data_IF_725049004126
#
_entry.id   IF_725049004126
#
_cell.length_a   1.000
_cell.length_b   1.000
_cell.length_c   1.000
_cell.angle_alpha   90.00
_cell.angle_beta   90.00
_cell.angle_gamma   90.00
#
_symmetry.space_group_name_H-M   'P 1'
#
loop_
_entity.id
_entity.type
_entity.pdbx_description
1 polymer ?
#
# COMPACT_ATOMS: atom_id res chain seq x y z
N UNK A 1 -13.27 9.63 1.18
CA UNK A 1 -14.31 8.22 0.79
C UNK A 1 -13.94 7.55 0.18
N UNK A 2 -13.29 6.18 0.01
CA UNK A 2 -12.96 5.88 -1.20
C UNK A 2 -14.14 5.80 -2.43
N UNK A 3 -13.58 5.56 -3.44
CA UNK A 3 -14.44 6.07 -4.73
C UNK A 3 -13.50 5.60 -5.80
N UNK A 4 -14.26 5.31 -6.85
CA UNK A 4 -13.38 4.82 -8.27
C UNK A 4 -13.01 6.07 -8.91
N UNK A 5 -11.75 6.50 -8.77
CA UNK A 5 -11.59 7.82 -9.31
C UNK A 5 -10.83 7.51 -10.92
N UNK A 6 -10.74 6.11 -11.52
CA UNK A 6 -10.27 5.43 -12.15
C UNK A 6 -10.94 4.36 -13.04
N UNK A 7 -11.20 4.92 -14.11
CA UNK A 7 -12.26 3.98 -15.06
C UNK A 7 -11.24 3.28 -15.39
N UNK A 8 -11.45 1.73 -16.13
CA UNK A 8 -10.59 0.65 -16.37
C UNK A 8 -10.51 1.35 -18.18
N UNK A 9 -10.96 2.34 -18.93
CA UNK A 9 -11.24 2.61 -20.20
C UNK A 9 -9.75 3.78 -19.83
N UNK A 10 -9.93 4.69 -19.03
CA UNK A 10 -8.60 5.54 -18.66
C UNK A 10 -7.60 5.07 -18.16
N UNK A 11 -7.39 3.81 -17.70
CA UNK A 11 -6.06 3.24 -17.53
C UNK A 11 -5.72 2.70 -18.77
N UNK A 12 -6.48 1.94 -20.07
CA UNK A 12 -6.01 1.21 -21.06
C UNK A 12 -5.40 2.39 -21.88
N UNK A 13 -6.08 3.65 -22.18
CA UNK A 13 -5.37 4.88 -22.53
C UNK A 13 -3.98 5.53 -22.18
N UNK A 14 -3.80 5.47 -20.89
CA UNK A 14 -2.86 5.35 -19.74
C UNK A 14 -1.85 4.72 -20.20
N UNK A 15 -2.08 3.02 -20.05
CA UNK A 15 -0.97 2.46 -20.65
C UNK A 15 -0.57 2.70 -22.27
N UNK A 16 -1.44 2.29 -22.50
CA UNK A 16 -0.85 3.12 -24.40
C UNK A 16 -0.03 4.56 -24.45
N UNK A 17 -0.59 5.50 -24.02
CA UNK A 17 0.06 6.69 -23.53
C UNK A 17 1.56 6.66 -22.97
N UNK A 18 1.35 6.27 -21.88
CA UNK A 18 3.10 6.10 -21.35
C UNK A 18 3.73 4.97 -22.42
N UNK A 19 3.33 3.56 -22.73
CA UNK A 19 4.25 2.74 -23.30
C UNK A 19 4.58 3.27 -24.25
N UNK A 20 3.86 3.86 -25.02
CA UNK A 20 4.31 4.66 -26.96
C UNK A 20 5.49 5.40 -26.17
N UNK A 21 5.31 6.41 -25.23
CA UNK A 21 6.51 7.51 -24.54
C UNK A 21 7.54 6.97 -24.40
N UNK A 22 7.74 6.10 -23.83
CA UNK A 22 9.04 5.16 -22.73
C UNK A 22 9.40 3.91 -23.41
N UNK A 23 8.73 3.78 -24.33
CA UNK A 23 9.28 1.78 -24.73
C UNK A 23 9.30 2.22 -26.97
N UNK A 24 8.20 2.85 -27.42
CA UNK A 24 7.87 2.91 -28.75
C UNK A 24 8.88 4.17 -29.32
N UNK A 25 8.69 5.59 -28.70
CA UNK A 25 9.31 6.36 -29.20
C UNK A 25 11.19 6.39 -28.74
N UNK A 26 11.72 5.30 -28.05
CA UNK A 26 13.01 4.69 -27.52
C UNK A 26 13.43 4.17 -28.16
N UNK A 27 12.75 3.36 -28.97
CA UNK A 27 13.25 2.34 -29.55
C UNK A 27 13.22 1.07 -29.32
N UNK A 28 12.41 0.82 -27.45
CA UNK A 28 12.88 -0.42 -26.76
C UNK A 28 12.11 -1.21 -26.79
N UNK A 29 11.49 -1.23 -27.89
CA UNK A 29 10.36 -2.92 -28.63
C UNK A 29 10.61 -4.33 -27.98
N UNK A 30 11.61 -4.74 -27.58
CA UNK A 30 12.06 -6.03 -26.99
C UNK A 30 11.26 -6.26 -25.60
N UNK A 31 11.44 -5.42 -25.10
CA UNK A 31 10.96 -4.86 -23.49
C UNK A 31 9.35 -4.96 -23.83
N UNK A 32 8.70 -4.73 -24.43
CA UNK A 32 7.38 -5.02 -24.74
C UNK A 32 6.80 -6.52 -24.87
N UNK A 33 7.95 -6.92 -26.02
CA UNK A 33 7.70 -7.97 -26.40
C UNK A 33 8.23 -9.05 -24.95
N UNK A 34 8.99 -9.23 -24.14
CA UNK A 34 9.34 -10.03 -23.24
C UNK A 34 7.91 -9.85 -21.94
N UNK A 35 7.34 -8.86 -21.56
CA UNK A 35 6.30 -8.54 -21.43
C UNK A 35 5.10 -8.50 -21.45
N UNK A 36 4.50 -8.73 -22.88
CA UNK A 36 3.37 -9.00 -24.04
C UNK A 36 2.10 -9.77 -22.92
N UNK A 37 2.62 -10.86 -22.56
CA UNK A 37 1.61 -11.78 -21.65
C UNK A 37 1.26 -11.20 -20.74
N UNK A 38 1.56 -10.42 -19.55
CA UNK A 38 1.47 -9.39 -19.14
C UNK A 38 0.57 -8.38 -18.93
N UNK A 39 0.95 -7.46 -19.91
CA UNK A 39 0.89 -6.27 -20.48
C UNK A 39 -1.04 -6.66 -21.04
N UNK A 40 -1.14 -7.72 -21.65
CA UNK A 40 -2.35 -7.81 -22.26
C UNK A 40 -3.42 -9.02 -21.00
N UNK A 41 -2.77 -9.48 -20.62
CA UNK A 41 -3.61 -9.72 -19.12
C UNK A 41 -3.96 -8.32 -18.47
N UNK A 42 -3.13 -8.01 -18.05
CA UNK A 42 -3.47 -6.83 -17.25
C UNK A 42 -4.61 -5.39 -17.96
N UNK A 43 -4.74 -5.64 -19.23
CA UNK A 43 -5.08 -4.64 -20.44
C UNK A 43 -6.56 -5.00 -20.38
N UNK A 44 -6.56 -6.39 -20.24
CA UNK A 44 -8.26 -6.78 -20.55
C UNK A 44 -8.93 -6.95 -19.38
N UNK A 45 -8.23 -7.18 -17.99
CA UNK A 45 -8.86 -7.38 -16.78
C UNK A 45 -9.40 -6.03 -16.51
N UNK A 46 -10.71 -6.53 -15.86
CA UNK A 46 -11.15 -4.79 -15.12
C UNK A 46 -11.39 -5.50 -13.84
N UNK A 47 -10.95 -4.93 -12.90
CA UNK A 47 -10.37 -5.09 -11.48
C UNK A 47 -11.30 -3.83 -10.97
N UNK A 48 -11.92 -3.24 -11.30
CA UNK A 48 -12.87 -1.99 -10.91
C UNK A 48 -13.80 -2.76 -9.75
N UNK A 49 -14.29 -3.68 -10.07
CA UNK A 49 -15.19 -4.10 -8.66
C UNK A 49 -14.76 -4.52 -7.64
N UNK A 50 -12.92 -4.39 -7.13
CA UNK A 50 -12.74 -4.14 -5.65
C UNK A 50 -13.18 -2.84 -4.89
N UNK A 51 -13.29 -1.59 -5.90
CA UNK A 51 -13.51 -0.50 -4.78
C UNK A 51 -14.98 -1.24 -4.08
N UNK A 52 -16.01 -1.69 -4.75
CA UNK A 52 -17.81 -1.26 -4.20
C UNK A 52 -17.14 -2.44 -2.75
N UNK A 53 -16.23 -3.52 -3.06
CA UNK A 53 -15.96 -4.71 -1.83
C UNK A 53 -15.52 -4.75 -0.45
N UNK A 54 -14.31 -3.77 -0.85
CA UNK A 54 -13.84 -3.44 0.12
C UNK A 54 -14.12 -1.55 1.09
N UNK A 55 -15.21 -0.94 -0.12
CA UNK A 55 -15.38 0.45 0.38
C UNK A 55 -15.55 0.91 2.23
N UNK A 56 -16.39 -0.32 2.69
CA UNK A 56 -17.06 -0.25 4.23
C UNK A 56 -15.65 -0.52 5.08
N UNK A 57 -14.58 -0.64 4.82
CA UNK A 57 -13.00 -1.04 5.47
C UNK A 57 -12.79 0.38 5.43
N UNK A 58 -12.98 1.29 4.65
CA UNK A 58 -12.66 2.67 4.53
C UNK A 58 -13.51 4.07 5.33
N UNK A 59 -12.70 4.92 6.16
CA UNK A 59 -13.25 5.85 6.65
C UNK A 59 -14.64 6.28 5.61
N UNK A 60 -15.71 6.82 6.03
CA UNK A 60 -17.12 7.84 5.15
C UNK A 60 -16.05 9.22 5.25
N UNK A 61 -15.79 9.65 6.23
CA UNK A 61 -15.73 10.92 6.58
C UNK A 61 -13.93 11.51 5.30
N UNK A 62 -14.13 12.63 4.76
CA UNK A 62 -13.09 13.33 3.87
C UNK A 62 -11.65 13.93 4.93
N UNK A 63 -11.64 13.33 6.00
CA UNK A 63 -10.46 13.90 6.77
C UNK A 63 -9.40 13.26 6.67
N UNK A 64 -8.28 13.93 6.74
CA UNK A 64 -6.99 13.29 5.83
C UNK A 64 -6.58 12.65 4.96
N UNK A 65 -5.10 12.11 4.59
CA UNK A 65 -4.89 12.62 3.28
C UNK A 65 -6.32 11.30 2.06
N UNK A 66 -6.70 11.36 0.97
CA UNK A 66 -7.40 10.42 0.17
C UNK A 66 -6.29 9.40 0.25
N UNK A 67 -7.25 7.77 0.07
CA UNK A 67 -6.76 6.83 0.07
C UNK A 67 -6.40 6.70 -1.82
N UNK A 68 -5.61 5.84 -1.66
CA UNK A 68 -4.41 5.92 -2.91
C UNK A 68 -5.64 4.85 -3.89
N UNK A 69 -5.67 4.95 -5.44
CA UNK A 69 -6.28 3.76 -6.09
C UNK A 69 -6.05 2.52 -5.89
N UNK A 70 -7.26 2.12 -5.28
CA UNK A 70 -7.58 0.28 -4.29
C UNK A 70 -7.32 -0.20 -5.44
N UNK A 71 -7.82 0.23 -7.25
CA UNK A 71 -7.48 -0.81 -8.50
C UNK A 71 -6.19 -0.63 -8.98
N UNK A 72 -5.16 0.44 -8.64
CA UNK A 72 -3.96 0.19 -9.25
C UNK A 72 -2.88 -0.54 -8.03
N UNK A 73 -3.01 -0.41 -6.52
CA UNK A 73 -2.89 -0.95 -5.21
C UNK A 73 -2.77 -2.58 -5.72
N UNK A 74 -4.21 -2.92 -6.15
CA UNK A 74 -4.77 -4.69 -6.68
C UNK A 74 -4.05 -5.00 -7.76
N UNK A 75 -3.45 -4.25 -9.01
CA UNK A 75 -3.05 -4.60 -10.10
C UNK A 75 -1.50 -4.48 -9.61
N UNK A 76 -1.07 -3.79 -9.03
CA UNK A 76 0.31 -3.83 -8.69
C UNK A 76 0.62 -5.10 -7.99
N UNK A 77 -0.53 -5.45 -6.91
CA UNK A 77 -0.40 -6.80 -5.84
C UNK A 77 -0.38 -8.17 -7.45
N UNK A 78 -0.72 -8.25 -7.87
CA UNK A 78 -0.60 -9.45 -9.11
C UNK A 78 0.49 -9.22 -10.28
N UNK A 79 1.13 -8.29 -10.72
CA UNK A 79 2.27 -7.64 -11.19
C UNK A 79 3.52 -8.04 -10.31
N UNK A 80 3.26 -8.33 -9.03
CA UNK A 80 4.31 -8.30 -7.93
C UNK A 80 4.20 -9.81 -8.12
N UNK A 81 3.48 -10.61 -7.76
CA UNK A 81 3.08 -12.03 -7.42
C UNK A 81 3.52 -12.99 -9.34
N UNK A 82 3.27 -12.19 -10.39
CA UNK A 82 4.00 -12.29 -11.55
C UNK A 82 5.45 -12.74 -11.39
N UNK A 83 6.02 -11.34 -11.06
CA UNK A 83 7.08 -11.38 -10.91
C UNK A 83 7.94 -12.15 -9.84
N UNK A 84 7.25 -12.73 -9.29
CA UNK A 84 7.73 -13.82 -8.07
C UNK A 84 8.42 -13.14 -6.89
N UNK A 85 7.96 -11.78 -6.42
CA UNK A 85 8.66 -10.71 -5.73
C UNK A 85 7.69 -11.18 -4.58
N UNK A 86 8.47 -11.87 -3.43
CA UNK A 86 7.74 -12.01 -2.28
C UNK A 86 7.53 -10.91 -0.71
N UNK A 87 8.32 -10.01 -0.88
CA UNK A 87 8.62 -8.84 0.04
C UNK A 87 8.13 -7.34 -0.60
N UNK A 88 7.10 -6.72 0.57
CA UNK A 88 6.39 -5.80 -0.38
C UNK A 88 8.20 -4.36 0.04
N UNK A 89 8.84 -4.52 0.69
CA UNK A 89 9.74 -3.67 0.60
C UNK A 89 10.67 -3.85 -0.21
N UNK A 90 10.96 -4.63 -0.79
CA UNK A 90 11.56 -5.38 -2.36
C UNK A 90 11.04 -4.79 -3.13
N UNK A 91 9.47 -5.20 -3.46
CA UNK A 91 8.49 -5.42 -4.57
C UNK A 91 8.81 -3.17 -4.68
N UNK A 92 8.83 -2.34 -3.88
CA UNK A 92 8.55 -1.03 -4.18
C UNK A 92 9.71 -0.58 -4.45
N UNK A 93 11.18 -0.78 -4.35
CA UNK A 93 12.11 -0.54 -5.05
C UNK A 93 12.36 -1.07 -6.40
N UNK A 94 12.14 -2.20 -6.30
CA UNK A 94 11.85 -3.10 -7.96
C UNK A 94 10.41 -2.01 -8.39
N UNK A 95 9.32 -1.71 -8.35
CA UNK A 95 8.61 -0.32 -8.65
C UNK A 95 9.33 0.98 -9.33
N UNK A 96 9.98 1.45 -8.42
CA UNK A 96 10.72 2.74 -8.23
C UNK A 96 11.83 2.24 -9.70
N UNK A 97 12.40 0.92 -9.46
CA UNK A 97 13.49 1.31 -10.65
C UNK A 97 12.83 0.94 -11.75
N UNK A 98 12.12 -0.18 -11.97
CA UNK A 98 11.48 -0.28 -13.29
C UNK A 98 10.25 0.54 -13.56
N UNK A 99 10.15 1.32 -14.31
CA UNK A 99 8.86 2.51 -14.79
C UNK A 99 7.79 1.36 -15.61
N UNK A 100 8.09 0.27 -16.47
CA UNK A 100 7.47 -0.77 -16.78
C UNK A 100 6.60 -1.14 -16.10
N UNK A 101 6.95 -1.70 -15.00
CA UNK A 101 6.10 -2.49 -13.12
C UNK A 101 5.46 -1.54 -12.94
N UNK A 102 5.90 0.04 -13.04
CA UNK A 102 4.87 0.64 -12.39
C UNK A 102 3.81 1.46 -12.91
N UNK A 103 3.83 1.38 -14.52
CA UNK A 103 3.10 1.81 -15.78
C UNK A 103 2.06 0.68 -15.43
N UNK A 104 2.53 -0.41 -15.64
CA UNK A 104 1.86 -1.42 -15.95
C UNK A 104 0.55 -1.94 -14.01
N UNK A 105 1.13 -1.24 -13.17
CA UNK A 105 0.46 -1.50 -12.03
C UNK A 105 -0.60 -0.17 -12.21
N UNK A 106 -0.54 0.83 -13.08
CA UNK A 106 -1.27 2.47 -13.04
C UNK A 106 -0.70 3.31 -12.38
N UNK A 107 0.50 3.22 -11.58
CA UNK A 107 1.39 3.83 -11.08
C UNK A 107 2.27 4.93 -12.27
N UNK A 108 2.14 6.31 -11.89
CA UNK A 108 3.45 7.25 -12.85
C UNK A 108 5.00 7.34 -12.41
N UNK A 109 5.39 6.10 -13.05
CA UNK A 109 7.01 5.69 -13.13
C UNK A 109 7.43 7.14 -12.23
N UNK A 110 8.39 7.04 -11.80
CA UNK A 110 9.43 7.79 -10.96
C UNK A 110 10.21 9.27 -11.57
N UNK A 111 10.55 8.38 -13.14
CA UNK A 111 11.31 9.30 -13.84
C UNK A 111 10.76 10.26 -14.50
N UNK A 112 8.94 10.02 -14.10
CA UNK A 112 8.19 10.93 -14.82
C UNK A 112 7.77 11.51 -13.75
N UNK A 113 8.07 13.11 -14.39
CA UNK A 113 7.87 14.49 -13.31
C UNK A 113 6.10 14.32 -13.18
N UNK A 114 5.59 14.85 -11.97
CA UNK A 114 4.54 14.94 -11.27
C UNK A 114 4.17 16.37 -11.65
N UNK A 115 4.88 17.02 -11.97
CA UNK A 115 4.98 18.75 -12.42
C UNK A 115 4.38 18.18 -13.85
N UNK A 116 4.63 17.57 -14.77
CA UNK A 116 4.22 17.27 -16.15
C UNK A 116 2.69 16.63 -15.84
N UNK A 117 2.01 15.82 -15.26
CA UNK A 117 1.02 14.83 -15.13
C UNK A 117 -0.02 15.50 -14.75
N UNK A 118 -0.01 17.45 -14.64
CA UNK A 118 -1.24 18.11 -14.59
C UNK A 118 -2.25 17.40 -15.42
N UNK A 119 -3.15 16.86 -15.07
CA UNK A 119 -4.42 16.47 -15.88
C UNK A 119 -4.70 14.89 -16.06
N UNK A 120 -3.17 13.87 -15.22
CA UNK A 120 -3.32 12.36 -15.58
C UNK A 120 -3.84 12.14 -13.83
N UNK A 121 -4.98 11.37 -14.03
CA UNK A 121 -5.57 11.11 -13.26
C UNK A 121 -5.28 9.34 -12.41
N UNK A 122 -3.82 9.64 -12.45
CA UNK A 122 -2.86 8.36 -12.12
C UNK A 122 -2.06 8.90 -10.55
N UNK A 123 -2.18 7.90 -9.57
CA UNK A 123 -1.33 8.16 -8.49
C UNK A 123 0.20 7.79 -8.41
N UNK A 124 1.32 8.26 -7.69
CA UNK A 124 2.29 7.76 -7.96
C UNK A 124 2.47 7.12 -7.02
N UNK A 125 3.96 6.44 -7.34
CA UNK A 125 4.26 5.19 -6.61
C UNK A 125 4.02 4.94 -4.99
N UNK A 126 3.47 4.20 -4.20
CA UNK A 126 2.89 4.37 -3.01
C UNK A 126 4.01 4.00 -2.00
N UNK A 127 3.70 4.56 -0.92
CA UNK A 127 4.85 3.48 0.63
C UNK A 127 4.21 2.21 0.56
N UNK A 128 5.36 1.48 1.99
CA UNK A 128 5.13 0.54 2.09
C UNK A 128 4.35 0.50 2.80
N UNK A 129 4.15 0.84 3.74
CA UNK A 129 2.64 1.41 4.67
C UNK A 129 1.55 1.34 3.95
N UNK A 130 1.38 1.89 2.70
CA UNK A 130 0.04 2.23 2.05
C UNK A 130 -0.12 0.81 1.52
N UNK A 131 0.88 -0.03 0.63
CA UNK A 131 0.12 -2.11 0.63
C UNK A 131 -0.52 -2.28 2.01
N UNK A 132 0.78 -2.20 2.81
CA UNK A 132 -0.03 -3.31 4.19
C UNK A 132 -1.26 -2.70 4.99
N UNK A 133 -1.34 -1.10 4.65
CA UNK A 133 -2.82 -1.17 4.68
C UNK A 133 -4.09 -1.64 4.08
N UNK A 134 -3.79 -1.18 2.91
CA UNK A 134 -4.51 -1.71 1.96
C UNK A 134 -4.60 -3.47 1.65
N UNK A 135 -3.92 -4.41 2.15
CA UNK A 135 -4.17 -6.21 2.48
C UNK A 135 -4.61 -6.25 3.56
N UNK A 136 -4.86 -5.07 4.66
CA UNK A 136 -5.17 -5.37 5.86
C UNK A 136 -6.91 -5.05 5.59
N UNK A 137 -6.74 -4.31 4.91
CA UNK A 137 -8.57 -4.01 4.64
C UNK A 137 -8.91 -5.22 3.22
N UNK A 138 -7.96 -5.33 2.76
CA UNK A 138 -8.59 -6.92 1.67
C UNK A 138 -8.87 -7.92 2.79
N UNK A 139 -8.10 -8.45 3.95
CA UNK A 139 -8.57 -9.62 4.40
C UNK A 139 -9.28 -9.15 5.56
N UNK A 140 -10.61 -7.91 5.29
CA UNK A 140 -11.23 -7.19 6.59
C UNK A 140 -10.62 -7.98 7.76
N UNK A 141 -9.29 -7.18 8.14
CA UNK A 141 -8.72 -7.40 9.37
C UNK A 141 -9.24 -6.64 10.53
N UNK A 142 -9.90 -7.91 11.45
CA UNK A 142 -10.98 -7.30 12.86
C UNK A 142 -9.79 -6.94 13.63
N UNK A 143 -10.13 -5.34 13.54
CA UNK A 143 -8.98 -4.47 14.28
C UNK A 143 -8.98 -5.02 15.70
N UNK A 144 -10.09 -5.26 16.39
CA UNK A 144 -10.96 -5.40 17.82
C UNK A 144 -9.77 -6.61 17.85
N UNK A 145 -9.67 -7.99 17.31
CA UNK A 145 -8.61 -9.12 17.44
C UNK A 145 -7.80 -8.92 17.63
N UNK A 146 -6.86 -7.92 16.58
CA UNK A 146 -5.62 -7.72 16.77
C UNK A 146 -4.88 -6.34 17.34
N UNK A 147 -6.17 -5.92 17.88
CA UNK A 147 -5.69 -4.70 19.14
C UNK A 147 -6.08 -5.14 20.40
N UNK A 148 -6.36 -6.38 20.31
CA UNK A 148 -6.78 -6.95 21.79
C UNK A 148 -4.87 -7.66 22.05
N UNK A 149 -3.98 -6.44 22.32
CA UNK A 149 -2.84 -6.42 22.86
C UNK A 149 -2.68 -8.07 23.56
N UNK A 150 -2.15 -8.83 23.61
CA UNK A 150 -1.32 -9.92 24.75
C UNK A 150 -0.30 -8.67 25.07
N UNK A 151 -0.10 -7.61 24.79
CA UNK A 151 0.39 -6.66 25.65
C UNK A 151 -0.10 -6.25 27.16
N UNK A 152 -0.86 -7.12 27.35
CA UNK A 152 -1.22 -7.28 28.92
C UNK A 152 -1.37 -8.93 29.73
N UNK A 153 -0.61 -9.73 29.25
CA UNK A 153 -0.66 -10.77 30.36
C UNK A 153 0.67 -11.11 29.92
N UNK A 154 0.93 -10.87 31.06
CA UNK A 154 2.34 -10.67 31.62
C UNK A 154 2.02 -12.23 33.34
N UNK A 155 2.47 -13.45 32.55
CA UNK A 155 1.96 -14.67 33.54
C UNK A 155 3.64 -14.49 34.07
N UNK A 156 3.10 -14.68 35.88
CA UNK A 156 3.89 -15.42 36.42
C UNK A 156 3.95 -16.67 36.28
N UNK A 157 5.35 -17.38 36.44
CA UNK A 157 5.32 -18.70 36.37
C UNK A 157 4.48 -19.43 37.12
N UNK A 158 3.74 -19.18 38.01
CA UNK A 158 2.44 -19.67 38.58
C UNK A 158 1.11 -18.85 38.48
N UNK A 159 1.28 -18.39 37.46
CA UNK A 159 -0.35 -18.34 36.61
C UNK A 159 -0.96 -16.72 37.17
N UNK A 160 -0.30 -15.94 38.25
CA UNK A 160 -1.13 -15.11 38.89
C UNK A 160 -0.90 -13.68 38.28
N UNK A 161 -1.88 -13.02 37.80
CA UNK A 161 -1.72 -11.52 36.86
C UNK A 161 -1.51 -10.55 38.15
N UNK A 162 -0.43 -9.90 37.92
CA UNK A 162 0.49 -8.89 38.57
C UNK A 162 0.00 -7.08 37.80
N UNK A 163 -1.34 -6.36 38.44
CA UNK A 163 -1.40 -5.40 37.76
C UNK A 163 -0.58 -4.54 38.22
N UNK A 164 0.92 -4.21 37.76
CA UNK A 164 2.01 -2.68 37.41
C UNK A 164 1.11 -1.58 36.86
N UNK A 165 0.77 -0.19 38.09
CA UNK A 165 0.43 1.02 37.57
C UNK A 165 1.23 2.00 37.11
N UNK A 166 2.38 1.18 36.54
CA UNK A 166 3.15 2.24 35.48
C UNK A 166 3.09 2.32 34.49
N UNK A 167 2.84 3.54 34.31
CA UNK A 167 2.48 3.75 32.51
C UNK A 167 3.94 4.22 31.95
N UNK A 168 4.06 3.94 30.85
CA UNK A 168 5.64 4.06 29.79
C UNK A 168 5.67 5.20 29.64
N UNK A 169 5.01 6.33 29.68
CA UNK A 169 5.07 7.74 29.75
C UNK A 169 5.02 8.49 30.88
N UNK A 170 4.88 8.09 31.99
CA UNK A 170 5.26 8.89 33.06
C UNK A 170 6.29 9.88 33.84
N UNK A 171 6.65 11.00 34.14
CA UNK A 171 7.15 11.57 34.73
C UNK A 171 7.36 11.31 35.73
N UNK A 172 8.45 10.56 36.43
CA UNK A 172 8.49 10.55 38.12
C UNK A 172 8.32 11.56 38.78
N UNK A 173 7.18 11.42 39.82
CA UNK A 173 7.24 12.66 40.46
C UNK A 173 7.75 12.78 41.66
N UNK A 174 8.87 12.03 42.22
CA UNK A 174 9.92 12.28 43.07
C UNK A 174 11.15 11.66 42.96
N UNK A 175 12.51 12.59 43.39
CA UNK A 175 13.61 11.93 43.77
C UNK A 175 13.76 11.71 45.14
N UNK A 176 12.96 11.17 45.87
CA UNK A 176 12.85 10.62 47.28
C UNK A 176 14.11 9.52 47.49
N UNK A 177 15.05 9.82 48.01
CA UNK A 177 16.36 9.10 48.10
C UNK A 177 15.23 8.34 49.45
N UNK A 178 16.11 6.77 49.34
CA UNK A 178 15.45 5.99 50.90
C UNK A 178 16.29 6.56 51.97
N UNK A 179 15.30 6.80 52.83
CA UNK A 179 16.14 6.84 53.85
C UNK A 179 15.54 5.63 55.01
N UNK A 180 16.70 5.19 55.45
CA UNK A 180 16.67 3.95 55.98
C UNK A 180 16.13 4.03 57.21
N UNK A 181 14.94 2.64 58.07
CA UNK A 181 14.12 3.64 59.56
C UNK A 181 15.21 3.80 60.64
N UNK A 182 14.55 4.06 61.58
CA UNK A 182 14.42 4.00 63.16
C UNK A 182 13.07 3.06 63.83
#
# INVERSE_FOLDING_TARGET
MLTVYYSHKNYQYFLETFLEKFYIQTNQHVTLFTYESLITKLCSTDLTGIVPLIQSSYSKSNQGDPPKDAVALLRSLIVMIYTKETSISEWIKTLRSNPLLSILSGFIPVCYSTYKAEGICADPVPGVGTFYDFMDKLIRKNKSIYKSKLRKLNIAADGTCMPTQASPYGKKVCDCKLKLGK
#
